data_IF_208262690789
#
_entry.id   IF_208262690789
#
_cell.length_a   1.000
_cell.length_b   1.000
_cell.length_c   1.000
_cell.angle_alpha   90.00
_cell.angle_beta   90.00
_cell.angle_gamma   90.00
#
_symmetry.space_group_name_H-M   'P 1'
#
loop_
_entity.id
_entity.type
_entity.pdbx_description
1 polymer ?
#
# COMPACT_ATOMS: atom_id res chain seq x y z
N UNK A 1 -11.24 6.99 4.59
CA UNK A 1 -11.31 7.96 4.24
C UNK A 1 -10.68 9.03 2.84
N UNK A 2 -10.96 9.60 2.32
CA UNK A 2 -10.41 9.89 0.83
C UNK A 2 -10.00 11.84 0.55
N UNK A 3 -8.71 12.07 0.70
CA UNK A 3 -8.35 13.32 0.73
C UNK A 3 -7.34 13.63 -0.56
N UNK A 4 -7.69 14.03 -2.06
CA UNK A 4 -7.26 14.05 -3.13
C UNK A 4 -6.34 15.04 -3.08
N UNK A 5 -4.77 15.21 -3.88
CA UNK A 5 -4.81 14.16 -4.19
C UNK A 5 -3.90 13.60 -3.56
N UNK A 6 -3.74 14.06 -1.95
CA UNK A 6 -2.58 13.47 -0.90
C UNK A 6 -2.73 12.17 0.27
N UNK A 7 -4.20 11.73 0.55
CA UNK A 7 -4.42 10.33 0.98
C UNK A 7 -5.27 9.94 0.72
N UNK A 8 -4.97 8.36 1.52
CA UNK A 8 -6.20 7.33 1.05
C UNK A 8 -6.44 6.14 2.29
N UNK A 9 -7.15 6.63 2.78
CA UNK A 9 -7.10 5.45 4.02
C UNK A 9 -8.65 4.70 4.25
N UNK A 10 -8.26 3.29 4.50
CA UNK A 10 -8.97 2.22 4.06
C UNK A 10 -8.95 0.86 4.58
N UNK A 11 -10.57 0.06 5.48
CA UNK A 11 -9.88 -1.00 6.30
C UNK A 11 -9.75 -1.65 5.27
N UNK A 12 -9.46 -3.36 5.75
CA UNK A 12 -8.97 -4.35 5.25
C UNK A 12 -9.27 -5.44 6.05
N UNK A 13 -9.69 -6.41 5.60
CA UNK A 13 -10.08 -7.58 5.58
C UNK A 13 -9.99 -8.99 4.93
N UNK A 14 -8.83 -9.89 4.83
CA UNK A 14 -8.94 -11.23 4.22
C UNK A 14 -10.03 -12.21 4.83
N UNK A 15 -11.31 -11.83 4.35
CA UNK A 15 -12.15 -12.83 4.66
C UNK A 15 -11.78 -14.40 4.06
N UNK A 16 -11.33 -15.14 5.12
CA UNK A 16 -11.50 -16.84 4.80
C UNK A 16 -10.23 -17.12 4.71
N UNK A 17 -8.73 -15.90 5.66
CA UNK A 17 -8.07 -16.64 6.17
C UNK A 17 -7.48 -16.87 7.08
N UNK A 18 -6.49 -17.43 7.54
CA UNK A 18 -6.49 -17.19 9.39
C UNK A 18 -6.71 -15.90 10.26
N UNK A 19 -6.52 -15.07 9.38
CA UNK A 19 -6.38 -13.92 10.02
C UNK A 19 -8.08 -13.57 10.36
N UNK A 20 -9.00 -13.96 9.82
CA UNK A 20 -10.27 -13.79 9.69
C UNK A 20 -11.25 -13.65 11.30
N UNK A 21 -11.90 -12.64 12.10
CA UNK A 21 -12.42 -12.00 11.26
C UNK A 21 -11.65 -10.22 11.26
N UNK A 22 -10.66 -10.32 11.45
CA UNK A 22 -9.48 -9.07 12.18
C UNK A 22 -9.46 -8.33 10.79
N UNK A 23 -9.83 -7.20 11.04
CA UNK A 23 -9.45 -5.88 10.63
C UNK A 23 -8.43 -5.16 10.50
N UNK A 24 -7.90 -4.82 9.52
CA UNK A 24 -6.73 -4.24 9.25
C UNK A 24 -6.69 -2.69 8.90
N UNK A 25 -5.97 -2.05 8.88
CA UNK A 25 -5.49 0.01 8.51
C UNK A 25 -4.79 0.02 7.57
N UNK A 26 -5.35 0.20 6.21
CA UNK A 26 -3.99 0.74 5.22
C UNK A 26 -4.32 2.49 5.00
N UNK A 27 -2.72 2.72 5.07
CA UNK A 27 -2.90 4.51 5.04
C UNK A 27 -1.69 4.37 3.84
N UNK A 28 -1.61 5.49 3.06
CA UNK A 28 -1.36 5.38 2.09
C UNK A 28 -1.15 7.38 1.61
N UNK A 29 0.05 7.63 1.78
CA UNK A 29 0.01 8.71 1.71
C UNK A 29 0.99 9.57 0.61
N UNK A 30 0.68 10.16 -0.34
CA UNK A 30 1.13 10.90 -1.38
C UNK A 30 2.37 12.10 -0.72
N UNK A 31 3.39 11.95 -1.00
CA UNK A 31 3.88 13.50 -0.69
C UNK A 31 5.05 13.87 -1.20
N UNK A 32 4.53 15.16 -1.82
CA UNK A 32 5.48 16.09 -3.04
C UNK A 32 7.08 16.10 -2.87
N UNK A 33 7.90 15.47 -3.90
CA UNK A 33 9.14 15.91 -3.74
C UNK A 33 9.77 16.39 -5.16
N UNK A 34 9.04 17.58 -5.36
CA UNK A 34 9.45 17.91 -6.28
C UNK A 34 8.45 17.87 -7.81
N UNK A 35 9.20 17.22 -8.89
CA UNK A 35 8.81 16.62 -9.87
C UNK A 35 8.44 14.92 -9.80
N UNK A 36 8.93 14.16 -8.58
CA UNK A 36 7.87 12.90 -8.09
C UNK A 36 7.51 13.05 -7.09
N UNK A 37 6.88 11.77 -6.61
CA UNK A 37 6.22 11.17 -5.36
C UNK A 37 6.65 10.81 -4.72
N UNK A 38 7.15 10.93 -3.03
CA UNK A 38 6.96 9.84 -2.48
C UNK A 38 5.70 9.16 -1.87
N UNK A 39 5.07 7.84 -2.16
CA UNK A 39 4.79 6.76 -1.55
C UNK A 39 4.71 6.69 -0.32
N UNK A 40 4.91 6.76 0.56
CA UNK A 40 4.60 5.91 2.31
C UNK A 40 2.82 5.29 2.56
N UNK A 41 3.27 4.23 2.78
CA UNK A 41 2.55 2.62 3.07
C UNK A 41 2.63 2.39 4.46
N UNK A 42 1.45 2.63 5.16
CA UNK A 42 1.41 2.03 6.48
C UNK A 42 -0.20 1.06 6.64
N UNK A 43 0.64 0.32 6.90
CA UNK A 43 -0.33 -1.36 7.32
C UNK A 43 0.08 -1.61 8.50
N UNK A 44 -1.35 -1.60 9.35
CA UNK A 44 -1.02 -1.55 10.80
C UNK A 44 -2.25 -2.02 11.35
N UNK A 45 -2.32 -2.87 12.49
CA UNK A 45 -3.52 -3.59 13.21
C UNK A 45 -3.53 -4.90 13.27
N UNK A 46 -2.41 -5.63 12.42
CA UNK A 46 -2.10 -7.12 12.03
C UNK A 46 -2.97 -8.09 13.66
N UNK A 47 -2.96 -9.26 13.75
CA UNK A 47 -3.45 -10.15 14.38
C UNK A 47 -2.24 -10.73 15.29
N UNK A 48 -0.98 -10.49 13.79
CA UNK A 48 0.16 -11.10 14.91
C UNK A 48 1.35 -10.90 13.97
N UNK A 49 2.80 -10.91 14.39
CA UNK A 49 3.82 -10.50 13.34
C UNK A 49 4.02 -11.31 11.93
N UNK A 50 3.45 -12.22 11.74
CA UNK A 50 3.72 -13.33 10.82
C UNK A 50 2.96 -12.96 9.40
N UNK A 51 1.53 -12.75 10.08
CA UNK A 51 0.52 -11.37 9.31
C UNK A 51 1.02 -10.65 9.00
N UNK A 52 1.75 -9.42 9.33
CA UNK A 52 2.56 -8.73 8.87
C UNK A 52 3.06 -8.67 7.80
N UNK A 53 4.40 -9.58 7.93
CA UNK A 53 5.84 -10.10 7.21
C UNK A 53 5.15 -10.14 6.24
N UNK A 54 4.27 -11.32 6.03
CA UNK A 54 3.41 -11.95 4.77
C UNK A 54 2.74 -10.20 4.08
N UNK A 55 2.24 -9.47 4.53
CA UNK A 55 1.37 -8.77 4.23
C UNK A 55 3.04 -7.48 3.41
N UNK A 56 4.24 -7.34 4.27
CA UNK A 56 5.41 -6.84 3.62
C UNK A 56 5.61 -6.77 2.67
N UNK A 57 6.08 -8.58 2.34
CA UNK A 57 6.74 -9.21 1.43
C UNK A 57 4.92 -8.70 0.20
N UNK A 58 4.56 -9.28 0.55
CA UNK A 58 2.71 -9.01 -0.40
C UNK A 58 3.41 -7.06 -1.69
N UNK A 59 3.41 -6.36 -0.23
CA UNK A 59 3.12 -4.90 -0.81
C UNK A 59 4.79 -4.68 -1.58
N UNK A 60 5.70 -5.15 -0.99
CA UNK A 60 7.25 -4.78 -1.67
C UNK A 60 6.95 -5.17 -3.07
N UNK A 61 6.17 -6.09 -3.38
CA UNK A 61 5.86 -6.97 -5.00
C UNK A 61 4.74 -5.59 -5.71
N UNK A 62 4.24 -5.69 -5.30
CA UNK A 62 2.64 -4.21 -5.89
C UNK A 62 3.65 -3.34 -5.94
N UNK A 63 4.75 -2.20 -5.14
CA UNK A 63 5.11 -1.58 -5.26
C UNK A 63 6.40 -1.14 -6.08
N UNK A 64 6.68 -2.39 -6.44
CA UNK A 64 7.98 -3.06 -7.35
C UNK A 64 7.30 -2.98 -8.81
N UNK A 65 6.29 -3.44 -8.43
CA UNK A 65 5.05 -3.68 -9.85
C UNK A 65 5.01 -2.07 -10.09
N UNK A 66 3.95 -1.43 -9.69
CA UNK A 66 3.65 -0.04 -9.93
C UNK A 66 4.89 0.81 -10.35
N UNK A 67 6.29 0.64 -9.64
CA UNK A 67 7.13 1.79 -10.19
C UNK A 67 7.62 1.06 -11.53
N UNK A 68 7.69 -0.27 -12.02
CA UNK A 68 8.11 -0.68 -13.50
C UNK A 68 6.83 -0.02 -14.01
N UNK A 69 5.32 -0.13 -14.05
CA UNK A 69 4.27 0.14 -14.51
C UNK A 69 4.45 1.76 -14.91
N UNK A 70 4.52 2.68 -14.41
CA UNK A 70 5.04 4.50 -14.04
C UNK A 70 6.55 4.39 -14.95
N UNK A 71 7.99 3.63 -14.58
CA UNK A 71 8.58 4.11 -15.77
C UNK A 71 8.08 3.92 -16.96
N UNK A 72 7.63 2.24 -17.31
CA UNK A 72 7.43 2.16 -18.62
C UNK A 72 6.40 3.27 -19.43
N UNK A 73 5.28 3.85 -18.35
CA UNK A 73 4.31 4.65 -18.89
C UNK A 73 5.27 6.43 -19.01
N UNK A 74 6.86 6.46 -18.69
CA UNK A 74 7.47 7.60 -18.65
C UNK A 74 8.77 7.79 -19.77
N UNK A 75 8.34 6.42 -20.32
CA UNK A 75 9.04 6.43 -21.64
C UNK A 75 7.83 7.06 -23.03
N UNK A 76 8.84 8.28 -23.47
CA UNK A 76 7.54 8.94 -24.61
C UNK A 76 8.26 7.98 -26.12
N UNK A 77 7.55 7.38 -26.89
CA UNK A 77 7.17 6.93 -28.25
C UNK A 77 7.94 7.61 -29.06
#
# INVERSE_FOLDING_TARGET
EVERPARLVYTWAWRGSPMDPAETLVTVDFLERGRETELVLVHERFPSQGDRDQHEHGWSKVLGNLNRFLGTAAQPS
#
